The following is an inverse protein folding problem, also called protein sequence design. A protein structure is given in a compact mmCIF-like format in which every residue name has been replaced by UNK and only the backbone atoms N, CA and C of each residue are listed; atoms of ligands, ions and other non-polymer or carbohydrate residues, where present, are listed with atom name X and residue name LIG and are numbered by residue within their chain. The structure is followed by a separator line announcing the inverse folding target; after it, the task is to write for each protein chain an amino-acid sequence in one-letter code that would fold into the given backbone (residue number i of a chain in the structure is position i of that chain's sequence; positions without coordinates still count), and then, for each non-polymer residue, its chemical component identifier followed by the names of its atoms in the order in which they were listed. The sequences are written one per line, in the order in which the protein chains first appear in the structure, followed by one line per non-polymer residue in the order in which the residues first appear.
data_IF_620001361344
#
_entry.id   IF_620001361344
#
_cell.length_a   1.000
_cell.length_b   1.000
_cell.length_c   1.000
_cell.angle_alpha   90.00
_cell.angle_beta   90.00
_cell.angle_gamma   90.00
#
_symmetry.space_group_name_H-M   'P 1'
#
loop_
_entity.id
_entity.type
_entity.pdbx_description
1 polymer ?
#
# COMPACT_ATOMS: atom_id res chain seq x y z
N UNK A 1 13.10 1.02 -26.76
CA UNK A 1 12.91 1.08 -25.19
C UNK A 1 12.01 0.40 -25.16
N UNK A 2 12.07 -1.12 -24.13
CA UNK A 2 11.32 -1.27 -23.96
C UNK A 2 10.03 -0.84 -22.88
N UNK A 3 8.97 -1.19 -22.97
CA UNK A 3 7.98 -0.73 -22.03
C UNK A 3 8.24 -1.75 -21.02
N UNK A 4 7.92 -0.48 -19.41
CA UNK A 4 8.33 -1.51 -18.35
C UNK A 4 6.98 -2.54 -18.09
N UNK A 5 7.18 -3.83 -18.32
CA UNK A 5 6.74 -5.00 -18.40
C UNK A 5 5.72 -4.83 -17.61
N UNK A 6 4.54 -4.96 -18.53
CA UNK A 6 3.30 -4.91 -17.12
C UNK A 6 3.00 -5.38 -16.36
N UNK A 7 2.80 -4.88 -14.90
CA UNK A 7 2.87 -5.79 -13.42
C UNK A 7 2.39 -7.08 -13.56
N UNK A 8 3.08 -8.03 -13.35
CA UNK A 8 2.80 -9.70 -13.79
C UNK A 8 2.05 -9.62 -12.37
N UNK A 9 0.51 -10.06 -13.44
CA UNK A 9 -0.73 -9.62 -12.34
C UNK A 9 -1.21 -10.88 -12.17
N UNK A 10 0.21 -11.23 -11.17
CA UNK A 10 -0.16 -12.85 -10.59
C UNK A 10 0.21 -11.87 -8.85
N UNK A 11 -0.46 -13.22 -8.34
CA UNK A 11 -0.21 -13.41 -6.52
C UNK A 11 0.62 -12.00 -5.31
N UNK A 12 1.95 -11.93 -6.25
CA UNK A 12 3.15 -11.69 -5.54
C UNK A 12 2.75 -9.74 -5.95
N UNK A 13 1.97 -9.01 -6.22
CA UNK A 13 1.76 -8.04 -5.89
C UNK A 13 0.65 -7.56 -4.74
N UNK A 14 0.16 -8.58 -4.56
CA UNK A 14 -1.12 -8.25 -3.45
C UNK A 14 -0.36 -9.32 -2.23
N UNK A 15 1.04 -10.19 -1.99
CA UNK A 15 1.39 -10.68 -1.37
C UNK A 15 1.30 -10.00 0.19
N UNK A 16 1.22 -10.39 1.18
CA UNK A 16 1.72 -9.69 2.85
C UNK A 16 3.06 -9.55 2.55
N UNK A 17 3.61 -8.26 3.22
CA UNK A 17 5.04 -8.33 3.26
C UNK A 17 5.90 -9.66 3.32
N UNK A 18 5.58 -9.57 5.08
CA UNK A 18 6.10 -10.68 6.03
C UNK A 18 6.31 -12.46 5.16
N UNK A 19 5.37 -12.56 3.82
CA UNK A 19 4.95 -13.84 3.70
C UNK A 19 6.26 -14.13 2.12
N UNK A 20 5.80 -12.12 1.80
CA UNK A 20 7.09 -12.55 0.81
C UNK A 20 8.41 -12.25 0.92
N UNK A 21 9.21 -12.07 2.47
CA UNK A 21 10.10 -12.11 2.97
C UNK A 21 10.50 -13.08 3.14
N UNK A 22 9.32 -14.11 3.76
CA UNK A 22 9.28 -15.65 4.69
C UNK A 22 10.19 -15.16 5.80
N UNK A 23 10.11 -13.80 6.40
CA UNK A 23 10.78 -13.59 7.73
C UNK A 23 9.34 -12.07 8.42
N UNK A 24 9.51 -12.67 9.98
CA UNK A 24 8.67 -11.67 10.92
C UNK A 24 9.42 -10.18 11.05
N UNK A 25 9.73 -9.79 9.36
CA UNK A 25 10.37 -8.38 9.83
C UNK A 25 9.13 -7.34 10.31
N UNK A 26 8.00 -7.13 10.56
CA UNK A 26 7.37 -5.88 11.65
C UNK A 26 7.59 -6.38 12.84
N UNK A 27 8.02 -7.72 13.37
CA UNK A 27 8.30 -7.51 14.69
C UNK A 27 9.59 -6.70 15.23
N UNK A 28 10.45 -7.09 14.14
CA UNK A 28 11.52 -6.02 14.35
C UNK A 28 11.29 -4.52 14.66
N UNK A 29 10.17 -4.33 13.74
CA UNK A 29 9.98 -2.66 13.48
C UNK A 29 9.23 -2.30 15.00
N UNK A 30 7.77 -3.03 15.12
CA UNK A 30 7.48 -3.12 16.65
C UNK A 30 7.65 -3.70 17.69
N UNK A 31 8.66 -3.97 17.91
CA UNK A 31 9.57 -3.79 19.72
C UNK A 31 10.63 -2.45 19.29
N UNK A 32 10.98 -1.70 18.28
CA UNK A 32 11.22 -0.37 18.68
C UNK A 32 10.50 0.31 19.16
N UNK A 33 11.13 1.05 20.23
CA UNK A 33 10.40 2.00 21.64
C UNK A 33 9.44 3.05 20.63
N UNK A 34 9.10 3.17 19.14
CA UNK A 34 8.47 4.78 18.93
C UNK A 34 7.18 4.17 18.31
N UNK A 35 6.60 3.14 18.02
CA UNK A 35 5.43 2.84 17.24
C UNK A 35 4.25 2.19 17.57
N UNK A 36 4.28 1.63 19.52
CA UNK A 36 3.28 0.65 19.31
C UNK A 36 2.06 1.87 20.33
N UNK A 37 1.38 1.86 19.02
CA UNK A 37 -0.22 1.96 19.47
C UNK A 37 -1.18 1.19 20.57
N UNK A 38 -1.15 1.50 21.37
CA UNK A 38 -1.65 0.60 22.17
C UNK A 38 -3.49 -0.14 21.54
N UNK A 39 -4.02 -1.48 21.96
CA UNK A 39 -5.22 -2.06 21.52
C UNK A 39 -5.88 -0.72 21.74
N UNK A 40 -6.20 -0.20 22.85
CA UNK A 40 -6.78 0.39 23.88
C UNK A 40 -7.20 1.85 23.24
N UNK A 41 -6.32 2.19 22.55
CA UNK A 41 -6.25 3.15 21.35
C UNK A 41 -6.95 2.91 20.19
N UNK A 42 -7.00 1.94 19.64
CA UNK A 42 -7.68 1.32 18.44
C UNK A 42 -9.03 1.42 18.54
N UNK A 43 -9.68 0.90 19.71
CA UNK A 43 -11.09 0.81 20.16
C UNK A 43 -11.38 1.73 20.71
N UNK A 44 -11.05 3.07 20.67
CA UNK A 44 -11.10 4.48 20.92
C UNK A 44 -11.03 5.45 19.59
N UNK A 45 -10.19 5.21 18.45
CA UNK A 45 -10.13 5.50 17.51
C UNK A 45 -11.37 4.88 16.74
N UNK A 46 -11.66 4.18 16.88
CA UNK A 46 -13.26 3.26 16.15
C UNK A 46 -14.31 3.91 16.46
N UNK A 47 -14.61 4.94 17.77
CA UNK A 47 -15.11 5.51 18.20
C UNK A 47 -14.66 7.34 18.47
N UNK A 48 -13.87 7.54 17.97
CA UNK A 48 -13.36 9.06 17.48
C UNK A 48 -12.57 9.22 16.67
N UNK A 49 -12.82 10.12 15.54
CA UNK A 49 -12.44 11.55 15.30
C UNK A 49 -11.30 12.37 14.95
N UNK A 50 -10.26 11.75 16.21
CA UNK A 50 -8.97 12.52 16.62
C UNK A 50 -7.96 12.15 16.89
N UNK A 51 -6.94 13.08 15.84
CA UNK A 51 -5.31 12.36 15.00
C UNK A 51 -4.20 12.40 16.75
N UNK A 52 -4.82 12.49 17.54
CA UNK A 52 -3.59 12.57 18.88
C UNK A 52 -3.75 11.86 19.68
N UNK A 53 -2.33 10.57 19.13
CA UNK A 53 -2.41 9.08 19.74
C UNK A 53 -1.32 9.41 20.94
N UNK A 54 -1.43 9.03 22.23
CA UNK A 54 -0.71 9.04 23.24
C UNK A 54 -0.02 7.53 23.10
N UNK A 55 2.09 8.15 23.32
CA UNK A 55 2.72 6.62 23.38
C UNK A 55 2.87 6.68 24.89
N UNK A 56 2.72 5.13 25.07
CA UNK A 56 3.25 5.01 26.92
C UNK A 56 4.74 3.99 26.35
N UNK A 57 5.90 4.75 27.15
CA UNK A 57 7.06 3.71 26.71
C UNK A 57 7.25 2.29 27.53
N UNK A 58 7.26 1.11 26.91
CA UNK A 58 7.00 0.23 27.68
C UNK A 58 9.25 -0.21 28.52
N UNK A 59 9.18 -0.92 29.59
CA UNK A 59 10.34 -1.27 30.09
C UNK A 59 11.20 -2.28 29.11
N UNK A 60 12.69 -2.18 28.76
CA UNK A 60 13.03 -3.17 27.98
C UNK A 60 13.85 -4.13 29.41
N UNK A 61 13.44 -5.85 27.95
CA UNK A 61 14.06 -6.84 28.72
C UNK A 61 15.39 -6.96 27.57
N UNK A 62 16.50 -7.50 28.74
CA UNK A 62 17.96 -7.25 27.57
C UNK A 62 18.24 -7.97 27.01
N UNK A 63 18.06 -9.13 26.60
CA UNK A 63 17.53 -9.95 25.12
C UNK A 63 16.45 -10.17 24.23
N UNK A 64 16.51 -9.75 22.85
CA UNK A 64 15.73 -9.65 22.47
C UNK A 64 14.98 -11.54 22.19
N UNK A 65 13.84 -11.62 21.93
CA UNK A 65 13.25 -13.37 22.19
C UNK A 65 13.66 -14.11 20.77
N UNK A 66 13.82 -15.16 20.66
CA UNK A 66 14.06 -15.57 19.50
C UNK A 66 12.59 -16.24 18.81
N UNK A 67 13.23 -15.70 17.13
CA UNK A 67 11.96 -15.52 16.85
C UNK A 67 11.51 -17.27 16.59
N UNK A 68 10.10 -17.64 16.63
CA UNK A 68 9.96 -18.97 16.12
C UNK A 68 10.08 -18.73 14.21
N UNK A 69 10.34 -20.16 13.71
CA UNK A 69 10.30 -20.12 12.51
C UNK A 69 8.74 -19.58 11.62
N UNK A 70 9.33 -19.12 10.57
CA UNK A 70 8.19 -18.28 10.08
C UNK A 70 6.91 -19.30 9.54
N UNK A 71 5.95 -18.64 9.43
CA UNK A 71 4.62 -19.35 9.19
C UNK A 71 3.81 -18.49 8.34
N UNK A 72 2.75 -19.14 7.87
CA UNK A 72 1.36 -18.21 7.00
C UNK A 72 0.08 -18.08 8.23
N UNK A 73 -0.24 -17.29 8.78
CA UNK A 73 -1.22 -17.18 9.57
C UNK A 73 -2.22 -16.58 9.07
N UNK A 74 -3.54 -15.82 9.43
CA UNK A 74 -4.56 -15.23 9.18
C UNK A 74 -3.91 -13.74 9.08
N UNK A 75 -3.31 -13.08 9.97
CA UNK A 75 -3.05 -11.71 9.45
C UNK A 75 -2.30 -11.28 8.29
N UNK A 76 -1.75 -12.34 7.51
CA UNK A 76 -1.52 -12.44 6.42
C UNK A 76 -2.21 -11.64 5.24
N UNK A 77 -3.61 -12.53 5.46
CA UNK A 77 -4.68 -12.62 4.05
C UNK A 77 -5.37 -11.09 4.43
N UNK A 78 -5.06 -10.48 5.59
CA UNK A 78 -5.70 -9.31 5.66
C UNK A 78 -5.27 -8.36 5.15
N UNK A 79 -3.52 -8.36 5.71
CA UNK A 79 -2.67 -7.56 4.98
C UNK A 79 -2.50 -7.58 3.38
N UNK A 80 -2.56 -8.63 3.04
CA UNK A 80 -3.13 -8.99 1.68
C UNK A 80 -4.16 -8.24 0.76
N UNK A 81 -5.57 -8.01 1.36
CA UNK A 81 -6.33 -7.49 0.65
C UNK A 81 -6.10 -5.84 1.36
N UNK A 82 -5.85 -5.39 2.23
CA UNK A 82 -4.85 -4.23 2.44
C UNK A 82 -3.87 -4.02 1.39
N UNK A 83 -3.12 -4.86 0.81
CA UNK A 83 -1.97 -4.10 -0.66
C UNK A 83 -2.87 -4.60 -1.85
N UNK A 84 -4.30 -4.85 -1.96
CA UNK A 84 -4.83 -4.88 -3.14
C UNK A 84 -5.76 -3.52 -3.17
N UNK A 85 -6.21 -2.67 -1.65
CA UNK A 85 -6.84 -1.95 -1.52
C UNK A 85 -5.73 -0.63 -1.72
N UNK A 86 -4.30 -0.51 -1.23
CA UNK A 86 -3.28 0.20 -1.90
C UNK A 86 -3.00 0.34 -3.21
N UNK A 87 -2.99 -1.10 -4.16
CA UNK A 87 -3.31 -0.81 -5.32
C UNK A 87 -3.87 -0.32 -5.98
N UNK A 88 -5.31 -0.62 -5.57
CA UNK A 88 -6.48 0.20 -6.28
C UNK A 88 -6.16 1.95 -6.13
N UNK A 89 -5.98 1.71 -4.84
CA UNK A 89 -5.82 3.64 -4.77
C UNK A 89 -4.64 4.81 -5.47
N UNK A 90 -3.33 3.84 -6.00
CA UNK A 90 -2.57 4.07 -7.17
C UNK A 90 -2.74 4.06 -8.13
N UNK A 91 -3.09 3.02 -8.59
CA UNK A 91 -3.42 1.94 -9.75
C UNK A 91 -4.35 2.88 -10.63
N UNK A 92 -5.79 3.34 -9.69
CA UNK A 92 -6.99 3.67 -10.37
C UNK A 92 -6.98 5.48 -10.27
N UNK A 93 -6.85 6.13 -11.29
CA UNK A 93 -6.86 7.29 -11.46
C UNK A 93 -8.11 8.39 -11.43
N UNK A 94 -8.44 9.14 -10.96
CA UNK A 94 -9.79 9.81 -10.63
C UNK A 94 -9.86 11.51 -10.95
N UNK A 95 -8.46 12.00 -11.02
CA UNK A 95 -8.49 13.20 -11.23
C UNK A 95 -7.44 13.53 -12.54
N UNK A 96 -7.69 14.11 -13.62
CA UNK A 96 -6.63 14.80 -14.83
C UNK A 96 -5.36 15.44 -13.94
N UNK A 97 -5.10 15.94 -12.68
CA UNK A 97 -4.41 16.80 -12.82
C UNK A 97 -2.94 15.95 -11.96
N UNK A 98 -2.58 15.51 -11.07
CA UNK A 98 -2.02 14.95 -10.74
C UNK A 98 -1.51 13.12 -11.06
N UNK A 99 -1.97 13.01 -12.14
CA UNK A 99 -1.30 11.72 -12.73
C UNK A 99 0.38 11.18 -12.19
N UNK A 100 0.91 11.98 -12.94
CA UNK A 100 2.53 11.70 -12.70
C UNK A 100 2.86 11.34 -11.46
N UNK A 101 2.98 12.19 -10.49
CA UNK A 101 2.88 12.02 -9.18
C UNK A 101 2.48 10.55 -8.67
N UNK A 102 0.95 9.98 -8.79
CA UNK A 102 0.22 9.10 -8.79
C UNK A 102 1.06 7.95 -9.42
N UNK A 103 1.65 7.84 -10.72
CA UNK A 103 2.37 7.29 -11.26
C UNK A 103 3.79 6.55 -10.70
N UNK A 104 4.40 8.00 -10.47
CA UNK A 104 6.03 7.43 -9.65
C UNK A 104 5.98 7.17 -8.37
N UNK A 105 4.93 7.19 -7.87
CA UNK A 105 4.64 6.66 -6.27
C UNK A 105 4.44 5.19 -6.21
N UNK A 106 3.49 4.85 -7.59
CA UNK A 106 2.86 3.80 -7.77
C UNK A 106 4.14 2.73 -8.35
N UNK A 107 5.29 2.52 -8.65
CA UNK A 107 6.54 2.34 -9.15
C UNK A 107 7.71 2.20 -8.10
N UNK A 108 7.26 3.31 -7.15
CA UNK A 108 8.10 3.08 -6.11
C UNK A 108 7.38 2.56 -5.24
N UNK A 109 6.54 2.34 -4.93
CA UNK A 109 5.73 1.04 -3.78
C UNK A 109 5.85 -0.26 -4.15
N UNK A 110 5.85 -0.19 -5.70
CA UNK A 110 5.25 -1.66 -6.16
C UNK A 110 6.67 -2.29 -7.07
N UNK A 111 7.58 -1.60 -6.90
CA UNK A 111 9.07 -1.74 -8.01
C UNK A 111 9.95 -2.76 -6.99
N UNK A 112 9.40 -3.09 -5.16
CA UNK A 112 10.51 -3.76 -5.04
C UNK A 112 9.68 -4.31 -3.67
N UNK A 113 10.06 -5.42 -3.13
CA UNK A 113 9.63 -5.90 -1.86
C UNK A 113 10.20 -5.17 -0.76
N UNK A 114 11.47 -4.25 -0.61
CA UNK A 114 11.71 -3.43 -0.34
C UNK A 114 10.80 -2.45 -0.09
N UNK A 115 10.67 -1.64 -1.27
CA UNK A 115 9.53 -0.89 -1.08
C UNK A 115 8.33 -0.94 -0.45
N UNK A 116 7.89 -1.89 -0.58
CA UNK A 116 6.85 -1.94 -0.32
C UNK A 116 6.74 -2.59 1.46
N UNK A 117 7.52 -2.82 2.13
CA UNK A 117 7.72 -2.74 3.60
C UNK A 117 8.06 -1.60 3.95
N UNK A 118 8.80 -0.95 3.21
CA UNK A 118 9.05 0.53 3.81
C UNK A 118 7.82 1.34 3.71
N UNK A 119 6.77 1.12 2.73
CA UNK A 119 5.85 2.02 2.85
C UNK A 119 4.70 1.01 3.73
N UNK A 120 4.69 0.45 4.71
CA UNK A 120 3.92 -0.47 5.57
C UNK A 120 4.76 0.88 7.12
N UNK A 121 5.70 1.49 6.86
CA UNK A 121 6.02 2.56 7.91
C UNK A 121 4.75 3.75 7.59
N UNK A 122 4.59 3.83 9.08
CA UNK A 122 3.57 5.11 8.64
C UNK A 122 3.71 6.37 8.08
N UNK A 123 5.02 6.71 8.54
CA UNK A 123 6.09 8.00 7.77
C UNK A 123 5.92 7.99 6.24
N UNK A 124 6.37 7.00 5.63
CA UNK A 124 6.57 6.73 4.57
C UNK A 124 5.07 6.12 3.90
N UNK A 125 4.05 6.48 4.55
CA UNK A 125 2.75 6.31 3.91
C UNK A 125 2.00 7.80 3.59
N UNK A 126 2.27 8.59 4.78
CA UNK A 126 1.64 9.79 4.52
C UNK A 126 2.50 10.59 3.47
N UNK A 127 4.05 9.96 3.20
CA UNK A 127 4.47 10.99 1.97
C UNK A 127 4.16 10.33 1.03
N UNK A 128 3.92 9.21 1.06
CA UNK A 128 3.86 8.50 -0.42
C UNK A 128 2.55 9.08 -1.29
N UNK A 129 1.20 9.43 0.02
CA UNK A 129 -0.15 9.20 -0.29
C UNK A 129 -0.66 11.20 0.28
N UNK A 130 0.32 11.95 0.18
CA UNK A 130 0.12 13.22 0.53
C UNK A 130 -0.52 13.81 -0.67
N UNK A 131 -0.23 13.21 -2.15
CA UNK A 131 -0.51 14.08 -3.16
C UNK A 131 -1.77 13.77 -3.86
N UNK A 132 -2.67 12.88 -2.72
CA UNK A 132 -3.98 12.22 -2.75
C UNK A 132 -5.23 12.69 -2.04
N UNK A 133 -4.74 14.23 -2.27
CA UNK A 133 -5.69 15.17 -1.45
C UNK A 133 -6.96 15.11 -1.74
N UNK A 134 -7.39 14.99 -2.44
CA UNK A 134 -8.49 14.66 -3.71
C UNK A 134 -9.23 13.39 -3.32
N UNK A 135 -9.09 12.57 -2.39
CA UNK A 135 -9.16 11.62 -1.85
C UNK A 135 -8.82 10.95 -0.58
N UNK A 136 -9.77 12.09 0.07
CA UNK A 136 -8.98 12.32 1.72
C UNK A 136 -9.60 11.22 2.83
N UNK A 137 -10.74 10.29 2.37
CA UNK A 137 -11.64 9.47 3.00
C UNK A 137 -11.01 7.67 2.29
N UNK A 138 -10.25 7.88 1.37
CA UNK A 138 -9.93 6.51 1.02
C UNK A 138 -8.22 6.21 1.63
N UNK A 139 -7.61 7.40 1.90
CA UNK A 139 -6.44 7.45 2.31
C UNK A 139 -6.02 7.45 3.93
N UNK A 140 -7.07 7.94 4.44
CA UNK A 140 -7.64 8.39 5.84
C UNK A 140 -8.09 6.38 6.15
N UNK A 141 -8.60 6.08 5.62
CA UNK A 141 -9.35 4.87 5.82
C UNK A 141 -8.29 3.36 5.77
N UNK A 142 -7.28 3.62 4.24
CA UNK A 142 -6.09 2.95 4.46
C UNK A 142 -4.89 3.13 5.61
N UNK A 143 -4.62 4.44 5.69
CA UNK A 143 -4.00 4.56 6.90
C UNK A 143 -4.69 4.21 7.98
N UNK A 144 -5.86 4.05 8.75
CA UNK A 144 -6.00 3.53 9.51
C UNK A 144 -5.97 2.33 10.12
N UNK A 145 -6.78 1.48 8.70
CA UNK A 145 -6.08 0.35 8.70
C UNK A 145 -4.73 -0.68 8.63
N UNK A 146 -3.72 0.42 8.11
CA UNK A 146 -2.33 -0.01 8.13
C UNK A 146 -2.14 0.17 10.02
N UNK A 147 -2.66 1.50 10.70
CA UNK A 147 -2.30 1.51 12.26
C UNK A 147 -3.23 -0.31 12.77
N UNK A 148 -4.13 -0.53 12.45
CA UNK A 148 -4.94 -1.59 13.16
C UNK A 148 -3.88 -2.45 12.66
N UNK A 149 -3.69 -2.76 11.52
CA UNK A 149 -3.04 -4.10 10.65
C UNK A 149 -1.30 -4.48 11.93
N UNK A 150 -0.90 -3.08 12.14
CA UNK A 150 0.49 -3.21 12.63
C UNK A 150 0.38 -2.86 14.39
N UNK A 151 -0.76 -2.97 15.26
CA UNK A 151 -1.40 -3.14 16.65
C UNK A 151 -1.77 -4.53 16.57
N UNK A 152 -2.47 -5.53 15.30
CA UNK A 152 -2.68 -6.87 15.40
C UNK A 152 -1.40 -7.42 15.69
N UNK A 153 -0.43 -7.15 14.45
CA UNK A 153 0.95 -7.74 14.72
C UNK A 153 1.34 -7.71 15.71
N UNK A 154 1.32 -6.74 16.84
CA UNK A 154 2.33 -6.32 18.24
C UNK A 154 1.74 -6.55 18.90
N UNK A 155 0.25 -7.05 19.19
CA UNK A 155 -0.44 -7.64 20.33
C UNK A 155 -0.23 -9.24 20.30
N UNK A 156 0.25 -9.67 18.95
CA UNK A 156 -0.02 -11.35 18.69
C UNK A 156 1.20 -11.15 18.51
N UNK A 157 2.18 -10.88 19.18
CA UNK A 157 3.82 -10.98 19.05
C UNK A 157 3.99 -11.12 20.19
N UNK A 158 3.12 -10.03 21.01
CA UNK A 158 3.67 -9.83 22.61
C UNK A 158 3.01 -10.96 23.11
N UNK A 159 1.84 -11.51 22.88
CA UNK A 159 1.04 -12.43 23.37
C UNK A 159 2.44 -13.64 23.60
N UNK A 160 2.90 -13.99 22.23
CA UNK A 160 3.57 -14.99 21.89
C UNK A 160 4.80 -14.80 22.95
N UNK A 161 5.20 -13.75 23.19
CA UNK A 161 6.38 -13.45 23.91
C UNK A 161 6.45 -13.62 25.33
N UNK A 162 5.09 -13.72 25.86
CA UNK A 162 4.61 -13.47 27.12
C UNK A 162 4.84 -14.90 27.89
N UNK A 163 4.39 -16.69 26.54
CA UNK A 163 4.16 -17.28 27.20
C UNK A 163 5.73 -18.01 27.75
N UNK A 164 5.74 -18.71 28.66
CA UNK A 164 7.14 -19.41 29.33
C UNK A 164 7.46 -20.14 28.58
N UNK A 165 6.71 -20.86 27.85
CA UNK A 165 6.95 -21.58 26.09
C UNK A 165 6.48 -21.34 24.91
N UNK A 166 7.07 -20.68 24.62
CA UNK A 166 6.38 -20.05 22.88
C UNK A 166 6.32 -20.87 22.23
N UNK A 167 5.33 -21.41 21.20
CA UNK A 167 5.10 -22.28 20.43
C UNK A 167 6.03 -21.99 19.17
N UNK A 168 6.13 -22.82 18.42
CA UNK A 168 6.71 -23.36 17.14
C UNK A 168 6.24 -22.31 15.97
N UNK A 169 5.16 -21.71 16.55
CA UNK A 169 4.27 -21.01 15.21
C UNK A 169 3.67 -19.88 15.80
N UNK A 170 3.21 -19.02 15.46
CA UNK A 170 2.40 -17.56 16.05
C UNK A 170 1.24 -18.35 15.43
N UNK A 171 0.83 -18.50 16.64
CA UNK A 171 -0.72 -18.75 17.21
C UNK A 171 -1.61 -17.39 17.44
N UNK A 172 -2.65 -16.93 16.35
CA UNK A 172 -3.64 -16.03 16.11
C UNK A 172 -4.83 -16.39 17.11
N UNK A 173 -4.72 -15.96 17.94
CA UNK A 173 -6.66 -16.62 18.58
C UNK A 173 -7.34 -16.13 17.96
N UNK A 174 -9.09 -16.69 18.10
CA UNK A 174 -9.87 -16.46 17.07
C UNK A 174 -10.85 -15.30 16.85
N UNK A 175 -10.69 -15.05 18.84
CA UNK A 175 -11.20 -13.67 18.30
C UNK A 175 -10.38 -12.83 18.25
N UNK A 176 -9.33 -12.57 18.44
CA UNK A 176 -7.85 -11.69 17.09
C UNK A 176 -8.29 -11.72 15.91
N UNK A 177 -8.73 -12.75 15.62
CA UNK A 177 -8.54 -13.38 13.87
C UNK A 177 -10.28 -12.28 13.87
N UNK A 178 -11.12 -12.57 14.34
CA UNK A 178 -12.52 -12.47 14.06
C UNK A 178 -12.84 -10.68 13.85
N UNK A 179 -12.24 -10.21 14.96
CA UNK A 179 -12.30 -8.98 15.26
C UNK A 179 -11.46 -8.30 14.43
N UNK A 180 -10.49 -8.62 13.62
CA UNK A 180 -9.57 -8.19 12.52
C UNK A 180 -10.15 -8.60 11.50
N UNK A 181 -11.00 -9.48 10.66
CA UNK A 181 -11.63 -9.76 9.81
C UNK A 181 -12.93 -8.37 9.87
N UNK A 182 -13.27 -8.76 11.11
CA UNK A 182 -14.37 -7.37 11.65
C UNK A 182 -13.40 -5.99 10.81
N UNK A 183 -12.60 -5.31 11.12
CA UNK A 183 -11.83 -4.60 11.10
C UNK A 183 -12.25 -4.08 9.65
N UNK A 184 -11.39 -4.95 8.74
CA UNK A 184 -11.31 -5.28 7.45
C UNK A 184 -12.19 -4.98 7.03
N UNK A 185 -13.55 -5.67 6.93
CA UNK A 185 -14.72 -5.32 6.44
C UNK A 185 -15.06 -4.05 6.65
N UNK A 186 -15.77 -3.98 7.62
CA UNK A 186 -15.70 -2.13 8.17
C UNK A 186 -15.19 -1.20 7.09
N UNK A 187 -13.57 -1.56 7.01
CA UNK A 187 -12.64 -0.44 6.14
C UNK A 187 -13.18 -0.74 4.93
N UNK A 188 -13.19 -1.81 4.35
CA UNK A 188 -14.02 -2.13 2.89
C UNK A 188 -15.47 -1.57 2.74
N UNK A 189 -16.50 -1.62 3.38
CA UNK A 189 -17.05 -0.47 3.20
C UNK A 189 -17.56 0.88 3.41
N UNK A 190 -16.42 1.51 4.58
CA UNK A 190 -15.98 2.78 4.15
C UNK A 190 -15.34 3.76 2.94
N UNK A 191 -14.38 2.29 2.16
CA UNK A 191 -14.11 2.50 0.71
C UNK A 191 -14.99 2.87 -0.25
N UNK A 192 -16.00 1.23 0.06
CA UNK A 192 -16.67 1.22 -1.35
C UNK A 192 -17.73 2.82 -0.87
N UNK A 193 -18.18 3.19 -0.15
CA UNK A 193 -19.44 4.27 -0.10
C UNK A 193 -18.53 5.47 -0.53
N UNK A 194 -17.22 5.70 -0.30
CA UNK A 194 -16.58 6.90 -0.36
C UNK A 194 -15.98 6.85 -1.61
N UNK A 195 -16.48 5.50 -2.46
CA UNK A 195 -15.91 5.68 -3.85
C UNK A 195 -17.19 5.69 -5.30
N UNK A 196 -18.41 5.86 -4.09
CA UNK A 196 -19.59 5.91 -5.30
C UNK A 196 -19.50 7.58 -5.32
N UNK A 197 -19.16 8.54 -5.06
CA UNK A 197 -19.32 10.41 -5.70
C UNK A 197 -17.89 10.13 -6.71
N UNK A 198 -17.14 9.51 -6.89
CA UNK A 198 -16.30 9.21 -7.70
C UNK A 198 -16.17 9.39 -9.49
N UNK A 199 -15.98 10.49 -9.96
CA UNK A 199 -15.61 9.69 -11.60
C UNK A 199 -15.54 8.86 -12.04
N UNK A 200 -15.82 8.43 -13.33
CA UNK A 200 -15.38 6.91 -13.77
C UNK A 200 -13.72 7.08 -13.84
N UNK A 201 -13.37 6.05 -13.10
CA UNK A 201 -11.57 5.42 -13.21
C UNK A 201 -10.92 5.04 -14.20
N UNK A 202 -9.66 5.75 -14.64
CA UNK A 202 -9.06 5.07 -15.84
C UNK A 202 -7.96 4.59 -15.53
N UNK A 203 -7.42 3.56 -15.52
CA UNK A 203 -5.98 2.86 -15.41
C UNK A 203 -5.17 3.33 -15.26
N UNK A 204 -4.14 3.48 -14.62
CA UNK A 204 -2.93 4.54 -14.91
C UNK A 204 -2.21 4.38 -15.99
N UNK A 205 -2.19 3.33 -16.80
CA UNK A 205 -1.79 3.06 -18.03
C UNK A 205 -2.65 3.47 -19.30
N UNK A 206 -3.62 3.32 -19.05
CA UNK A 206 -4.41 4.16 -20.10
C UNK A 206 -4.12 5.54 -20.06
N UNK A 207 -4.27 6.15 -18.69
CA UNK A 207 -4.02 7.40 -18.44
C UNK A 207 -2.92 8.29 -19.28
N UNK A 208 -1.91 7.40 -19.02
CA UNK A 208 -0.51 7.60 -19.91
C UNK A 208 -0.53 7.79 -21.37
N UNK A 209 -1.19 6.65 -21.59
CA UNK A 209 -1.41 6.48 -23.46
C UNK A 209 -2.29 8.09 -24.12
N UNK A 210 -2.81 8.10 -23.26
CA UNK A 210 -3.68 9.41 -23.45
C UNK A 210 -2.93 10.42 -23.21
N UNK A 211 -2.08 11.02 -22.24
CA UNK A 211 -1.41 12.04 -22.43
C UNK A 211 -0.62 12.17 -23.32
N UNK A 212 0.56 11.00 -23.83
CA UNK A 212 1.28 10.91 -24.92
C UNK A 212 0.82 11.13 -26.57
N UNK A 213 -0.60 10.88 -26.27
CA UNK A 213 -1.35 11.16 -27.67
C UNK A 213 -1.75 12.80 -27.77
N UNK A 214 -1.79 13.18 -26.52
CA UNK A 214 -2.07 14.80 -27.08
C UNK A 214 -0.82 15.59 -26.61
N UNK A 215 0.57 15.26 -26.81
CA UNK A 215 1.33 15.25 -26.60
C UNK A 215 1.89 15.23 -27.98
N UNK A 216 2.04 14.55 -28.66
CA UNK A 216 2.14 14.48 -30.47
C UNK A 216 1.20 15.25 -31.26
N UNK A 217 1.95 16.50 -31.93
CA UNK A 217 1.07 17.45 -32.79
C UNK A 217 0.66 16.48 -33.39
N UNK A 218 -0.72 16.93 -33.81
CA UNK A 218 -1.08 16.38 -35.21
C UNK A 218 -0.22 17.19 -36.20
N UNK A 219 0.82 16.87 -37.09
CA UNK A 219 0.98 17.12 -38.08
C UNK A 219 0.24 17.38 -39.07
N UNK A 220 -1.12 18.33 -39.20
CA UNK A 220 -1.61 18.28 -40.11
C UNK A 220 -0.64 18.79 -41.39
N UNK A 221 -1.10 17.87 -42.43
CA UNK A 221 -1.12 17.75 -43.52
C UNK A 221 -1.56 18.52 -43.97
N UNK A 222 -1.37 19.84 -43.89
CA UNK A 222 -1.28 20.72 -44.97
C UNK A 222 -1.43 20.26 -46.40
N UNK A 223 -2.22 19.81 -47.36
CA UNK A 223 -1.75 19.17 -48.57
C UNK A 223 -1.23 20.43 -49.63
N UNK A 224 0.06 20.45 -49.24
CA UNK A 224 1.62 21.29 -50.04
C UNK A 224 1.94 19.99 -50.72
N UNK A 225 1.66 19.68 -51.97
CA UNK A 225 2.40 18.83 -52.72
C UNK A 225 3.97 19.92 -53.34
N UNK A 226 4.77 19.35 -52.18
CA UNK A 226 6.06 19.48 -52.73
C UNK A 226 6.59 18.87 -54.04
N UNK A 227 7.16 19.66 -54.88
CA UNK A 227 7.88 18.77 -56.07
C UNK A 227 8.79 18.01 -55.79
N UNK A 228 9.06 17.16 -56.11
CA UNK A 228 9.81 15.56 -55.84
C UNK A 228 11.66 16.21 -57.12
N UNK A 229 12.68 16.52 -56.02
CA UNK A 229 14.13 17.09 -57.02
C UNK A 229 14.10 15.90 -57.72
N UNK A 230 14.57 16.74 -59.08
CA UNK A 230 14.94 16.31 -60.30
C UNK A 230 16.67 15.85 -60.00
N UNK A 231 16.49 14.23 -60.35
CA UNK A 231 17.71 13.53 -60.35
C UNK A 231 18.65 14.23 -61.61
N UNK A 232 19.86 14.95 -61.01
CA UNK A 232 20.74 15.08 -61.49
C UNK A 232 21.61 13.97 -62.16
N UNK A 233 21.84 13.22 -63.82
CA UNK A 233 22.25 12.67 -64.29
C UNK A 233 23.77 13.22 -64.17
N UNK A 234 25.00 12.59 -64.18
CA UNK A 234 26.10 12.93 -64.49
C UNK A 234 26.58 12.14 -65.20
N UNK A 235 26.90 12.75 -66.24
CA UNK A 235 28.08 12.20 -67.40
C UNK A 235 29.58 12.20 -67.09
#
# INVERSE_FOLDING_TARGET
MSEPHGATTGTVAFIATEVASMEHHRLELLRLPRLVVSRKTIDSLVKSDRDDLPLEPQPFSSEPPRLPPFRHNPLHDMESVWWLCVWMMFYLSYSKERSWEQFQNYYRIFGSQAAKKDFSELSKFKQLTNHLSGTPAFVSTIYSWLMALNSFYSDCYEQQDSLANPPTILQVDDDTIELFYNYGRKALRTLEKGSEPLPECVKLSERRQQENSRKTPRLISNGVNLPLPKKRRTQ
#
